data_IF_686317906479
#
_entry.id   IF_686317906479
#
_cell.length_a   1.000
_cell.length_b   1.000
_cell.length_c   1.000
_cell.angle_alpha   90.00
_cell.angle_beta   90.00
_cell.angle_gamma   90.00
#
_symmetry.space_group_name_H-M   'P 1'
#
loop_
_entity.id
_entity.type
_entity.pdbx_description
1 polymer ?
#
# COMPACT_ATOMS: atom_id res chain seq x y z
N UNK A 1 7.12 14.76 -15.91
CA UNK A 1 6.14 15.55 -17.01
C UNK A 1 5.26 14.51 -17.63
N UNK A 2 6.04 13.25 -18.09
CA UNK A 2 5.32 11.99 -18.81
C UNK A 2 4.15 11.36 -17.57
N UNK A 3 3.89 11.48 -16.14
CA UNK A 3 3.42 11.53 -15.12
C UNK A 3 2.19 12.77 -15.40
N UNK A 4 2.33 12.98 -15.24
CA UNK A 4 0.89 14.64 -15.67
C UNK A 4 0.39 14.39 -16.90
N UNK A 5 0.79 14.35 -18.09
CA UNK A 5 0.54 14.11 -19.77
C UNK A 5 -0.54 13.22 -19.68
N UNK A 6 -0.03 11.57 -19.27
CA UNK A 6 -0.59 10.57 -19.10
C UNK A 6 -1.85 10.23 -18.30
N UNK A 7 -1.29 10.71 -17.10
CA UNK A 7 -2.63 9.86 -15.46
C UNK A 7 -2.56 11.55 -15.45
N UNK A 8 -2.29 12.53 -15.73
CA UNK A 8 -2.83 13.89 -14.69
C UNK A 8 -2.83 13.47 -13.29
N UNK A 9 -1.78 13.28 -12.90
CA UNK A 9 -1.34 13.26 -11.19
C UNK A 9 0.23 13.59 -11.66
N UNK A 10 0.91 14.25 -10.34
CA UNK A 10 1.46 14.30 -9.72
C UNK A 10 2.48 13.00 -9.37
N UNK A 11 3.46 12.62 -9.80
CA UNK A 11 4.62 11.84 -9.11
C UNK A 11 5.23 12.25 -7.99
N UNK A 12 5.54 10.90 -7.40
CA UNK A 12 6.63 11.36 -6.20
C UNK A 12 8.46 10.82 -7.02
N UNK A 13 8.74 11.16 -6.21
CA UNK A 13 10.69 10.41 -6.44
C UNK A 13 11.19 10.45 -5.12
N UNK A 14 10.65 9.44 -4.40
CA UNK A 14 11.11 9.23 -2.99
C UNK A 14 10.81 7.55 -2.42
N UNK A 15 10.89 7.01 -1.42
CA UNK A 15 11.07 5.67 -0.92
C UNK A 15 9.82 5.64 -1.11
N UNK A 16 8.87 6.19 -1.60
CA UNK A 16 7.22 5.84 -1.56
C UNK A 16 6.50 5.40 -3.06
N UNK A 17 7.55 6.01 -4.00
CA UNK A 17 7.16 6.27 -5.31
C UNK A 17 6.29 5.27 -6.19
N UNK A 18 6.83 3.81 -6.01
CA UNK A 18 5.79 2.49 -6.07
C UNK A 18 4.46 2.42 -5.66
N UNK A 19 4.16 2.65 -4.38
CA UNK A 19 2.47 2.52 -3.68
C UNK A 19 2.15 3.87 -4.38
N UNK A 20 2.73 5.06 -4.75
CA UNK A 20 2.13 5.88 -5.51
C UNK A 20 2.33 6.30 -7.18
N UNK A 21 2.80 5.52 -7.30
CA UNK A 21 2.86 5.06 -8.97
C UNK A 21 1.82 4.15 -9.15
N UNK A 22 1.59 3.19 -8.52
CA UNK A 22 0.43 2.13 -8.65
C UNK A 22 -1.08 2.62 -8.44
N UNK A 23 -1.09 3.31 -7.04
CA UNK A 23 -2.41 4.22 -6.92
C UNK A 23 -2.75 4.97 -8.12
N UNK A 24 -1.82 5.55 -8.33
CA UNK A 24 -2.05 7.05 -9.84
C UNK A 24 -2.58 5.93 -10.98
N UNK A 25 -2.00 4.91 -11.17
CA UNK A 25 -2.17 3.87 -12.28
C UNK A 25 -3.74 3.33 -11.84
N UNK A 26 -4.26 2.89 -10.78
CA UNK A 26 -5.46 2.55 -10.10
C UNK A 26 -6.26 3.76 -10.68
N UNK A 27 -6.30 4.92 -10.28
CA UNK A 27 -6.96 6.12 -10.57
C UNK A 27 -7.40 5.82 -11.67
N UNK A 28 -5.87 5.97 -12.68
CA UNK A 28 -6.63 6.08 -14.43
C UNK A 28 -7.13 5.26 -14.72
N UNK A 29 -7.51 4.00 -14.21
CA UNK A 29 -7.93 2.93 -14.71
C UNK A 29 -9.34 3.10 -13.99
N UNK A 30 -9.66 3.94 -13.05
CA UNK A 30 -11.25 4.17 -12.81
C UNK A 30 -11.67 4.95 -13.43
N UNK A 31 -11.19 6.11 -13.51
CA UNK A 31 -11.52 7.13 -14.40
C UNK A 31 -11.97 6.75 -16.23
N UNK A 32 -11.17 5.84 -16.63
CA UNK A 32 -11.69 5.47 -17.82
C UNK A 32 -13.23 4.84 -17.81
N UNK A 33 -13.33 3.63 -16.76
CA UNK A 33 -14.37 2.68 -16.32
C UNK A 33 -15.24 3.29 -16.21
N UNK A 34 -14.97 4.46 -14.93
CA UNK A 34 -16.27 5.20 -14.94
C UNK A 34 -17.19 6.24 -15.74
N UNK A 35 -16.51 6.71 -17.03
CA UNK A 35 -17.51 6.57 -18.46
C UNK A 35 -18.17 5.90 -19.01
N UNK A 36 -18.18 4.47 -18.62
CA UNK A 36 -19.01 3.28 -19.02
C UNK A 36 -19.68 3.17 -17.97
N UNK A 37 -20.08 3.66 -16.37
CA UNK A 37 -20.62 3.55 -15.46
C UNK A 37 -20.65 2.30 -15.38
N UNK A 38 -18.93 1.89 -14.73
CA UNK A 38 -18.33 0.88 -14.29
C UNK A 38 -17.32 1.38 -12.93
N UNK A 39 -17.67 0.68 -11.98
CA UNK A 39 -16.99 0.95 -10.70
C UNK A 39 -15.94 0.05 -10.68
N UNK A 40 -15.01 0.07 -10.45
CA UNK A 40 -13.54 -1.03 -10.34
C UNK A 40 -12.84 -0.80 -9.35
N UNK A 41 -12.91 -1.51 -8.51
CA UNK A 41 -12.65 -1.50 -7.18
C UNK A 41 -11.56 -2.75 -7.01
N UNK A 42 -10.11 -2.00 -6.48
CA UNK A 42 -9.09 -2.98 -6.41
C UNK A 42 -9.38 -4.54 -5.48
N UNK A 43 -8.97 -5.41 -5.81
CA UNK A 43 -9.04 -6.74 -4.96
C UNK A 43 -7.90 -7.00 -4.63
N UNK A 44 -6.65 -7.26 -5.37
CA UNK A 44 -5.39 -7.63 -5.19
C UNK A 44 -4.40 -6.81 -6.33
N UNK A 45 -3.91 -5.51 -5.67
CA UNK A 45 -2.60 -4.90 -5.75
C UNK A 45 -1.27 -4.72 -5.64
N UNK A 46 -0.37 -4.92 -6.39
CA UNK A 46 1.23 -4.49 -6.05
C UNK A 46 2.07 -4.20 -7.02
N UNK A 47 3.25 -3.93 -6.40
CA UNK A 47 4.33 -3.65 -7.49
C UNK A 47 5.50 -4.44 -6.59
N UNK A 48 6.09 -4.81 -8.17
CA UNK A 48 7.34 -5.91 -7.48
C UNK A 48 8.28 -5.65 -8.52
N UNK A 49 9.29 -5.40 -8.24
CA UNK A 49 10.66 -4.78 -8.79
C UNK A 49 10.20 -3.82 -10.26
N UNK A 50 10.47 -4.18 -11.46
CA UNK A 50 9.88 -3.21 -12.41
C UNK A 50 8.54 -3.55 -13.03
N UNK A 51 7.69 -3.77 -12.35
CA UNK A 51 5.93 -3.79 -12.92
C UNK A 51 5.09 -3.80 -11.74
N UNK A 52 4.24 -3.39 -12.20
CA UNK A 52 2.92 -3.31 -11.18
C UNK A 52 1.62 -3.99 -11.76
N UNK A 53 0.90 -4.82 -10.37
CA UNK A 53 -0.15 -5.77 -11.02
C UNK A 53 -1.60 -5.30 -10.33
N UNK A 54 -2.41 -5.09 -11.35
CA UNK A 54 -4.26 -4.56 -10.52
C UNK A 54 -5.21 -5.70 -10.89
N UNK A 55 -5.59 -5.96 -9.84
CA UNK A 55 -6.86 -6.97 -9.80
C UNK A 55 -7.76 -5.97 -8.93
N UNK A 56 -9.05 -6.02 -10.13
CA UNK A 56 -9.87 -5.48 -10.15
C UNK A 56 -10.91 -6.06 -10.16
N UNK A 57 -12.55 -5.41 -9.01
CA UNK A 57 -13.59 -6.24 -9.48
C UNK A 57 -14.52 -5.27 -10.08
N UNK A 58 -15.50 -5.62 -10.68
CA UNK A 58 -16.27 -4.48 -11.52
C UNK A 58 -17.33 -4.79 -11.15
N UNK A 59 -18.25 -3.80 -10.98
CA UNK A 59 -19.49 -3.60 -10.20
C UNK A 59 -20.33 -2.90 -11.43
N UNK A 60 -21.36 -2.86 -12.09
CA UNK A 60 -21.93 -1.72 -12.44
C UNK A 60 -22.72 -0.93 -12.39
N UNK A 61 -22.85 0.53 -12.55
CA UNK A 61 -24.04 1.52 -12.08
C UNK A 61 -23.18 2.60 -11.63
N UNK A 62 -23.64 3.80 -11.78
CA UNK A 62 -23.41 5.23 -11.91
C UNK A 62 -23.09 5.48 -10.48
N UNK A 63 -23.60 5.72 -9.47
CA UNK A 63 -23.70 5.63 -7.72
C UNK A 63 -22.56 5.02 -7.78
N UNK A 64 -22.43 3.78 -7.90
CA UNK A 64 -20.93 3.13 -7.64
C UNK A 64 -19.47 3.29 -7.98
N UNK A 65 -19.92 4.12 -9.76
CA UNK A 65 -18.74 4.41 -10.74
C UNK A 65 -18.68 5.92 -9.50
N UNK A 66 -19.73 6.95 -9.07
CA UNK A 66 -19.12 8.16 -8.62
C UNK A 66 -18.65 7.76 -7.16
N UNK A 67 -19.20 6.70 -6.28
CA UNK A 67 -18.34 6.36 -5.27
C UNK A 67 -16.84 5.91 -5.13
N UNK A 68 -16.52 5.25 -6.32
CA UNK A 68 -15.19 5.11 -6.25
C UNK A 68 -14.17 6.31 -6.63
N UNK A 69 -14.65 7.41 -7.70
CA UNK A 69 -14.69 8.83 -7.33
C UNK A 69 -13.85 9.50 -6.48
N UNK A 70 -15.14 9.34 -5.32
CA UNK A 70 -14.90 10.74 -4.52
C UNK A 70 -13.58 10.05 -3.51
N UNK A 71 -12.96 8.66 -4.04
CA UNK A 71 -12.01 7.93 -2.92
C UNK A 71 -10.82 8.70 -3.31
N UNK A 72 -10.74 9.23 -4.45
CA UNK A 72 -8.93 10.34 -5.38
C UNK A 72 -9.32 11.21 -4.60
N UNK A 73 -7.71 11.35 -4.77
CA UNK A 73 -7.16 12.83 -3.97
C UNK A 73 -5.92 12.91 -3.78
N UNK A 74 -5.26 13.85 -3.41
CA UNK A 74 -3.96 14.16 -3.17
C UNK A 74 -3.49 13.50 -2.24
N UNK A 75 -2.30 13.21 -1.66
CA UNK A 75 -1.40 12.80 -0.38
C UNK A 75 -0.50 13.11 -0.83
N UNK A 76 0.34 14.28 0.62
CA UNK A 76 1.46 15.16 0.51
C UNK A 76 2.00 15.88 -0.87
N UNK A 77 1.25 16.26 -1.33
CA UNK A 77 1.66 16.89 -2.83
C UNK A 77 1.91 15.86 -3.73
N UNK A 78 1.26 14.87 -3.67
CA UNK A 78 0.91 13.66 -5.05
C UNK A 78 0.10 13.66 -5.11
N UNK A 79 -0.08 12.87 -6.82
CA UNK A 79 -2.04 12.63 -7.07
C UNK A 79 -2.71 13.59 -7.73
N UNK A 80 -3.84 13.51 -8.15
CA UNK A 80 -4.53 12.82 -7.66
C UNK A 80 -4.07 11.45 -7.78
N UNK A 81 -4.58 10.37 -6.46
CA UNK A 81 -4.36 9.02 -6.92
C UNK A 81 -5.47 8.32 -6.04
N UNK A 82 -5.56 7.27 -6.06
CA UNK A 82 -6.58 6.14 -5.52
C UNK A 82 -6.17 6.52 -3.68
N UNK A 83 -7.01 6.87 -3.35
CA UNK A 83 -6.77 6.71 -1.32
C UNK A 83 -7.72 5.22 -0.75
N UNK A 84 -8.06 4.68 -1.59
CA UNK A 84 -8.92 3.49 -1.11
C UNK A 84 -8.17 1.90 -0.49
N UNK A 85 -8.71 1.42 -0.23
CA UNK A 85 -7.83 -0.13 -0.25
C UNK A 85 -6.95 -0.66 -1.55
N UNK A 86 -6.43 -1.42 -1.27
CA UNK A 86 -5.09 -2.02 -2.07
C UNK A 86 -5.82 -3.56 -2.32
N UNK A 87 -6.02 -3.84 -1.64
CA UNK A 87 -6.74 -5.56 -1.28
C UNK A 87 -8.13 -5.59 -0.51
N UNK A 88 -8.93 -6.85 -0.86
CA UNK A 88 -9.86 -7.62 -0.45
C UNK A 88 -9.17 -8.08 0.23
N UNK A 89 -9.39 -8.32 1.88
CA UNK A 89 -9.12 -9.05 2.83
C UNK A 89 -10.01 -10.55 2.68
N UNK A 90 -10.81 -11.10 2.45
CA UNK A 90 -11.23 -11.87 2.21
C UNK A 90 -11.15 -12.78 0.54
N UNK A 91 -10.86 -12.34 -0.33
CA UNK A 91 -9.43 -12.38 -1.47
C UNK A 91 -8.23 -12.98 -0.90
N UNK A 92 -7.60 -12.12 0.11
CA UNK A 92 -6.33 -12.51 0.36
C UNK A 92 -6.15 -13.66 1.16
N UNK A 93 -7.58 -13.87 1.91
CA UNK A 93 -7.34 -15.08 2.87
C UNK A 93 -7.58 -16.16 2.00
N UNK A 94 -8.66 -16.21 0.76
CA UNK A 94 -8.84 -17.42 -0.01
C UNK A 94 -7.39 -17.46 -0.68
N UNK A 95 -6.42 -16.57 -1.56
CA UNK A 95 -5.40 -17.05 -1.98
C UNK A 95 -4.86 -17.68 -0.75
N UNK A 96 -4.21 -16.92 -0.05
CA UNK A 96 -2.82 -17.37 1.07
C UNK A 96 -3.26 -18.95 2.00
N UNK A 97 -4.94 -19.54 1.70
CA UNK A 97 -5.60 -20.71 2.55
C UNK A 97 -4.71 -21.57 0.75
N UNK A 98 -5.06 -21.21 -0.25
CA UNK A 98 -5.18 -21.90 -1.78
C UNK A 98 -3.57 -22.13 -1.80
N UNK A 99 -3.06 -21.26 -1.67
CA UNK A 99 -1.72 -21.13 -2.32
C UNK A 99 -0.80 -22.40 -0.85
N UNK A 100 -1.06 -22.76 0.00
CA UNK A 100 -0.67 -23.48 1.15
C UNK A 100 -1.01 -24.81 0.75
N UNK A 101 -2.31 -24.88 0.43
CA UNK A 101 -2.80 -26.48 -0.07
C UNK A 101 -1.80 -26.86 -1.53
N UNK A 102 -1.37 -26.11 -1.82
CA UNK A 102 -0.99 -26.28 -3.54
C UNK A 102 0.50 -27.14 -2.95
N UNK A 103 0.77 -28.03 -3.84
CA UNK A 103 2.06 -29.10 -3.98
C UNK A 103 3.12 -28.20 -4.57
N UNK A 104 3.01 -26.99 -5.64
CA UNK A 104 3.77 -26.02 -6.11
C UNK A 104 3.96 -24.94 -5.36
N UNK A 105 3.04 -24.42 -5.42
CA UNK A 105 3.54 -22.94 -4.74
C UNK A 105 3.44 -23.15 -2.93
N UNK A 106 3.25 -23.93 -2.41
CA UNK A 106 3.73 -23.94 -0.58
C UNK A 106 5.10 -24.17 -0.75
N UNK A 107 5.30 -25.02 -1.95
CA UNK A 107 7.12 -25.04 -1.41
C UNK A 107 7.71 -23.17 -2.00
N UNK A 108 7.28 -22.55 -2.61
CA UNK A 108 8.16 -21.26 -2.91
C UNK A 108 7.91 -20.17 -2.05
N UNK A 109 9.08 -20.83 -0.76
CA UNK A 109 9.10 -19.60 0.31
C UNK A 109 9.00 -17.80 -0.16
N UNK A 110 9.30 -17.58 -0.82
CA UNK A 110 9.47 -16.39 -1.63
C UNK A 110 7.76 -15.96 -1.67
N UNK A 111 7.33 -16.47 -2.51
CA UNK A 111 5.60 -16.35 -2.63
C UNK A 111 5.27 -16.28 -1.30
N UNK A 112 4.88 -17.04 -1.12
CA UNK A 112 4.84 -17.34 0.45
C UNK A 112 4.72 -16.49 2.05
N UNK A 113 6.22 -15.93 1.43
CA UNK A 113 6.98 -14.80 1.94
C UNK A 113 6.04 -13.28 1.71
N UNK A 114 5.72 -13.07 0.83
CA UNK A 114 5.24 -12.05 0.00
C UNK A 114 3.79 -11.92 0.24
N UNK A 115 3.12 -13.25 0.06
CA UNK A 115 1.87 -13.37 0.43
C UNK A 115 1.14 -12.87 1.97
N UNK A 116 2.39 -13.42 2.69
CA UNK A 116 1.96 -13.33 4.03
C UNK A 116 2.27 -12.06 4.45
N UNK A 117 3.26 -10.92 4.01
CA UNK A 117 3.23 -9.86 4.03
C UNK A 117 2.27 -8.69 3.42
N UNK A 118 1.65 -8.86 2.46
CA UNK A 118 0.34 -8.61 1.74
C UNK A 118 -0.98 -9.04 2.39
N UNK A 119 -0.96 -9.94 3.68
CA UNK A 119 -2.05 -10.57 4.19
C UNK A 119 -2.10 -9.63 5.60
N UNK A 120 -1.09 -9.01 5.93
CA UNK A 120 -0.86 -8.75 7.27
C UNK A 120 -1.18 -7.17 7.21
N UNK A 121 -0.09 -6.54 5.97
CA UNK A 121 -0.74 -5.19 5.43
C UNK A 121 -1.91 -4.89 4.97
N UNK A 122 -2.59 -5.78 4.82
CA UNK A 122 -4.26 -5.69 4.22
C UNK A 122 -4.99 -5.11 5.71
N UNK A 123 -4.78 -5.37 6.34
CA UNK A 123 -5.37 -5.19 7.88
C UNK A 123 -4.95 -4.00 8.18
N UNK A 124 -4.12 -3.31 7.77
CA UNK A 124 -4.04 -1.51 7.94
C UNK A 124 -4.66 -0.75 7.14
N UNK A 125 -5.94 -0.05 7.77
CA UNK A 125 -6.08 1.43 6.99
C UNK A 125 -5.29 1.97 6.84
N UNK A 126 -4.02 2.46 6.16
CA UNK A 126 -3.11 3.19 6.07
C UNK A 126 -2.98 3.60 4.37
N UNK A 127 -2.62 4.67 4.11
CA UNK A 127 -2.18 5.22 2.62
C UNK A 127 -0.65 5.32 2.74
N UNK A 128 -0.02 4.73 1.60
CA UNK A 128 1.36 5.14 1.93
C UNK A 128 2.11 3.87 3.14
N UNK A 129 3.43 3.98 3.72
CA UNK A 129 3.97 3.60 4.53
C UNK A 129 5.38 4.05 4.89
N UNK A 130 5.47 4.07 5.87
CA UNK A 130 6.97 4.17 6.64
C UNK A 130 8.32 4.36 6.47
N UNK A 131 8.94 5.20 5.50
CA UNK A 131 10.50 4.56 4.88
C UNK A 131 11.17 4.97 6.86
N UNK A 132 11.86 3.59 7.62
CA UNK A 132 12.27 4.24 8.70
C UNK A 132 14.10 5.06 8.39
N UNK A 133 14.65 4.71 7.33
CA UNK A 133 15.67 5.16 7.35
C UNK A 133 15.30 6.64 6.95
N UNK A 134 14.48 6.64 6.01
CA UNK A 134 14.41 8.37 5.83
C UNK A 134 13.89 9.27 6.81
N UNK A 135 13.26 8.42 7.71
CA UNK A 135 12.59 9.32 8.65
C UNK A 135 13.65 9.46 9.69
N UNK A 136 14.82 8.34 10.18
CA UNK A 136 16.42 8.83 11.07
C UNK A 136 17.07 10.30 10.63
N UNK A 137 17.16 10.04 9.18
CA UNK A 137 18.09 10.42 8.70
C UNK A 137 17.37 12.22 8.55
N UNK A 138 15.97 12.15 8.25
CA UNK A 138 15.40 13.45 8.48
C UNK A 138 15.26 14.21 9.48
N UNK A 139 15.35 13.45 10.49
CA UNK A 139 14.76 13.49 12.08
C UNK A 139 16.60 13.87 13.07
N UNK A 140 17.86 13.38 12.46
CA UNK A 140 18.95 13.17 13.17
C UNK A 140 19.04 11.90 14.19
N UNK A 141 18.16 11.34 13.36
CA UNK A 141 18.62 9.73 14.70
C UNK A 141 19.37 9.03 14.56
N UNK A 142 20.58 8.97 15.21
CA UNK A 142 21.98 8.49 14.94
C UNK A 142 21.74 6.89 15.26
N UNK A 143 20.91 6.30 15.88
CA UNK A 143 20.60 4.76 15.86
C UNK A 143 19.40 4.15 15.89
N UNK A 144 18.95 3.54 14.62
CA UNK A 144 17.56 3.29 14.11
C UNK A 144 17.82 1.24 15.16
N UNK A 145 16.52 1.62 15.73
CA UNK A 145 16.28 -0.05 16.59
C UNK A 145 15.99 -0.93 15.01
N UNK A 146 16.15 -2.37 15.82
CA UNK A 146 15.94 -3.44 14.95
C UNK A 146 14.28 -3.25 14.35
N UNK A 147 13.99 -3.96 13.28
CA UNK A 147 12.20 -2.98 12.30
C UNK A 147 11.45 -4.05 13.43
N UNK A 148 11.58 -5.32 14.32
CA UNK A 148 11.01 -6.21 14.89
C UNK A 148 10.29 -4.93 15.99
N UNK A 149 11.69 -4.91 17.19
CA UNK A 149 11.83 -3.83 18.16
C UNK A 149 10.37 -2.69 17.50
N UNK A 150 10.62 -2.03 16.40
CA UNK A 150 10.09 -0.50 16.26
C UNK A 150 8.93 -1.28 16.32
N UNK A 151 8.23 -2.38 15.58
CA UNK A 151 6.84 -2.52 15.04
C UNK A 151 6.22 -3.28 16.32
N UNK A 152 6.98 -3.92 17.55
CA UNK A 152 6.47 -4.42 18.48
C UNK A 152 5.86 -3.03 18.94
N UNK A 153 6.89 -2.24 19.20
CA UNK A 153 6.92 -0.56 20.13
C UNK A 153 5.64 -0.23 19.52
N UNK A 154 4.96 -0.07 18.54
CA UNK A 154 4.27 0.79 17.65
C UNK A 154 3.06 -0.15 18.17
N UNK A 155 2.79 -1.68 18.19
CA UNK A 155 1.68 -2.49 18.48
C UNK A 155 1.42 -2.29 20.35
N UNK A 156 2.34 -1.77 21.25
CA UNK A 156 1.98 -1.74 22.29
C UNK A 156 1.65 -0.43 22.65
N UNK A 157 1.55 0.34 21.80
CA UNK A 157 0.73 1.68 21.46
C UNK A 157 -0.95 1.83 20.93
N UNK A 158 -1.06 0.53 20.80
CA UNK A 158 -2.40 0.43 20.05
C UNK A 158 -2.41 0.36 18.85
N UNK A 159 -1.32 0.71 18.13
CA UNK A 159 -1.58 0.85 16.89
C UNK A 159 -0.96 -0.48 15.68
N UNK A 160 -1.48 -0.86 14.65
CA UNK A 160 -1.06 -2.09 13.67
C UNK A 160 0.04 -1.58 13.18
N UNK A 161 0.97 -2.61 12.90
CA UNK A 161 2.29 -2.17 12.13
C UNK A 161 2.28 -3.54 11.77
N UNK A 162 3.16 -3.75 10.14
CA UNK A 162 3.22 -5.12 9.48
C UNK A 162 4.59 -4.30 8.80
N UNK A 163 5.13 -5.27 8.04
CA UNK A 163 6.39 -5.17 6.93
C UNK A 163 5.01 -4.41 5.64
N UNK A 164 6.04 -3.72 4.61
CA UNK A 164 5.35 -3.83 3.51
C UNK A 164 5.72 -4.30 2.53
N UNK A 165 5.21 -4.69 1.36
CA UNK A 165 5.92 -5.68 0.34
C UNK A 165 6.62 -4.10 -0.37
N UNK A 166 6.26 -2.91 -0.55
CA UNK A 166 7.04 -2.24 -1.79
C UNK A 166 8.32 -1.82 -1.05
N UNK A 167 8.75 -1.96 -0.30
CA UNK A 167 9.97 -1.83 0.22
C UNK A 167 10.70 -2.59 1.55
N UNK A 168 11.83 -3.26 1.72
CA UNK A 168 11.80 -4.14 2.70
C UNK A 168 12.16 -3.67 4.11
N UNK A 169 12.66 -2.45 4.04
CA UNK A 169 13.31 -1.19 5.10
C UNK A 169 11.96 -0.37 6.06
N UNK A 170 10.44 -0.76 4.83
CA UNK A 170 9.49 0.17 5.28
C UNK A 170 8.64 -0.86 6.31
N UNK A 171 7.61 -0.24 7.02
CA UNK A 171 6.91 -0.12 7.95
C UNK A 171 5.45 0.59 7.68
N UNK A 172 4.52 -0.22 7.32
CA UNK A 172 3.06 -0.40 6.96
C UNK A 172 2.22 -0.01 8.68
N UNK A 173 1.71 0.76 8.83
CA UNK A 173 1.09 1.15 9.97
C UNK A 173 -0.01 2.73 10.50
N UNK A 174 -1.04 2.49 11.06
CA UNK A 174 -1.84 3.51 11.21
C UNK A 174 -1.60 4.31 12.10
N UNK A 175 -0.01 4.22 12.78
CA UNK A 175 0.26 5.59 13.69
C UNK A 175 0.38 6.96 13.35
N UNK A 176 0.34 8.03 14.01
CA UNK A 176 0.90 9.45 13.31
C UNK A 176 2.01 9.43 13.00
N UNK A 177 3.02 9.91 12.49
CA UNK A 177 4.03 10.46 12.10
C UNK A 177 4.86 10.72 13.18
N UNK A 178 4.44 12.20 13.82
CA UNK A 178 4.80 12.74 15.18
C UNK A 178 4.86 11.98 15.99
N UNK A 179 3.80 10.46 16.60
CA UNK A 179 4.16 9.68 17.75
C UNK A 179 5.21 8.29 17.40
N UNK A 180 5.46 8.26 15.85
CA UNK A 180 6.45 7.67 15.31
C UNK A 180 7.85 8.34 15.15
N UNK A 181 7.88 9.27 15.16
CA UNK A 181 9.64 10.18 15.64
C UNK A 181 9.70 9.96 16.68
N UNK A 182 8.71 10.04 17.57
CA UNK A 182 8.86 10.26 19.33
C UNK A 182 9.61 8.86 19.27
N UNK A 183 8.62 8.14 19.13
CA UNK A 183 9.10 6.51 19.61
C UNK A 183 10.34 6.05 18.86
N UNK A 184 10.87 6.38 17.65
CA UNK A 184 12.13 6.51 17.22
C UNK A 184 13.46 7.10 18.35
N UNK A 185 13.17 7.80 18.59
CA UNK A 185 13.84 9.07 19.58
C UNK A 185 14.34 8.27 20.71
N UNK A 186 13.16 8.03 21.32
CA UNK A 186 13.15 7.39 23.07
C UNK A 186 13.98 5.83 22.31
N UNK A 187 14.80 5.70 23.53
CA UNK A 187 15.97 4.18 23.53
C UNK A 187 15.02 3.18 24.09
#
# INVERSE_FOLDING_TARGET
>A
RACIRKYWALPRRDSIMHETGLRILIRKIQLVAAQYDKALTPVFSYSKEHYMRVFLRNDKGKNKADEILKLHGMLNGAGPMWLGKLWDINIIDKICKNSLKSRIFSKNNELMKFLKTIKEESKINAVGFYDLNGICEKNKIKKLQKKETIKNKIRKLGYKASDTHFKSEGVSSDIPLNKLIKLLKNK
#
